data_IF_474332227769
#
_entry.id   IF_474332227769
#
_cell.length_a   1.000
_cell.length_b   1.000
_cell.length_c   1.000
_cell.angle_alpha   90.00
_cell.angle_beta   90.00
_cell.angle_gamma   90.00
#
_symmetry.space_group_name_H-M   'P 1'
#
loop_
_entity.id
_entity.type
_entity.pdbx_description
1 polymer ?
#
# COMPACT_ATOMS: atom_id res chain seq x y z
N UNK A 1 2.32 -6.56 34.01
CA UNK A 1 2.43 -6.06 32.95
C UNK A 1 3.47 -5.05 33.26
N UNK A 2 4.81 -5.36 33.03
CA UNK A 2 5.86 -4.17 32.73
C UNK A 2 5.98 -3.11 31.69
N UNK A 3 7.07 -2.22 31.84
CA UNK A 3 7.75 -1.52 31.46
C UNK A 3 8.22 -1.62 30.12
N UNK A 4 8.44 -2.91 29.65
CA UNK A 4 8.55 -3.62 28.20
C UNK A 4 7.11 -3.54 27.21
N UNK A 5 6.05 -3.73 28.19
CA UNK A 5 5.13 -3.66 27.31
C UNK A 5 4.66 -2.50 26.82
N UNK A 6 5.17 -1.55 27.93
CA UNK A 6 4.35 -0.21 27.32
C UNK A 6 5.16 0.27 25.91
N UNK A 7 6.55 -0.01 25.92
CA UNK A 7 7.17 0.64 25.01
C UNK A 7 7.17 -0.42 23.55
N UNK A 8 6.90 -1.31 23.64
CA UNK A 8 6.06 -1.76 22.43
C UNK A 8 4.72 -1.63 22.00
N UNK A 9 3.72 -0.78 22.57
CA UNK A 9 2.56 -0.26 22.22
C UNK A 9 3.42 0.62 21.45
N UNK A 10 3.79 1.91 22.04
CA UNK A 10 4.40 3.12 21.91
C UNK A 10 5.60 2.84 20.26
N UNK A 11 6.09 1.55 20.01
CA UNK A 11 6.88 1.19 18.84
C UNK A 11 5.85 0.83 17.82
N UNK A 12 4.31 0.36 18.06
CA UNK A 12 3.77 0.13 17.24
C UNK A 12 2.74 0.71 16.40
N UNK A 13 2.76 2.04 17.86
CA UNK A 13 1.93 3.36 16.82
C UNK A 13 2.76 4.23 16.44
N UNK A 14 4.03 4.00 16.75
CA UNK A 14 5.15 5.22 16.12
C UNK A 14 5.28 4.18 14.46
N UNK A 15 5.40 3.25 14.65
CA UNK A 15 6.02 2.35 13.39
C UNK A 15 4.38 1.59 12.30
N UNK A 16 3.04 2.27 12.70
CA UNK A 16 2.06 2.22 12.09
C UNK A 16 1.97 3.89 11.21
N UNK A 17 1.86 4.75 12.07
CA UNK A 17 2.41 6.18 11.98
C UNK A 17 3.34 6.73 10.74
N UNK A 18 4.29 6.12 11.18
CA UNK A 18 5.70 5.83 9.99
C UNK A 18 5.60 5.44 8.55
N UNK A 19 4.93 4.27 8.35
CA UNK A 19 4.38 3.35 7.60
C UNK A 19 3.51 3.90 6.70
N UNK A 20 2.37 4.55 7.43
CA UNK A 20 1.45 5.34 6.45
C UNK A 20 2.10 6.46 5.58
N UNK A 21 2.99 7.25 6.57
CA UNK A 21 4.00 8.53 5.90
C UNK A 21 4.66 7.96 4.89
N UNK A 22 5.43 6.64 4.77
CA UNK A 22 6.35 6.14 3.88
C UNK A 22 5.40 5.58 2.67
N UNK A 23 4.23 5.64 2.66
CA UNK A 23 3.18 5.24 1.88
C UNK A 23 3.08 6.29 0.96
N UNK A 24 2.89 7.51 1.52
CA UNK A 24 2.64 8.75 0.56
C UNK A 24 3.69 9.49 0.34
N UNK A 25 4.91 9.31 1.03
CA UNK A 25 5.96 10.13 0.85
C UNK A 25 7.32 9.26 0.33
N UNK A 26 7.32 8.18 0.17
CA UNK A 26 8.45 7.00 -0.65
C UNK A 26 7.76 6.30 -1.42
N UNK A 27 8.54 5.64 -2.55
CA UNK A 27 8.39 5.01 -3.62
C UNK A 27 9.34 3.89 -3.31
N UNK A 28 9.91 3.58 -2.02
CA UNK A 28 10.63 2.47 -1.72
C UNK A 28 9.74 1.59 -1.23
N UNK A 29 9.89 0.51 -1.76
CA UNK A 29 8.85 -0.65 -1.65
C UNK A 29 9.36 -1.27 -0.37
N UNK A 30 10.97 -1.55 -0.84
CA UNK A 30 11.85 -2.05 0.58
C UNK A 30 11.27 -1.73 2.16
N UNK A 31 11.67 -0.64 2.21
CA UNK A 31 11.39 0.02 3.29
C UNK A 31 10.05 0.14 3.96
N UNK A 32 8.58 0.08 3.03
CA UNK A 32 7.67 -0.07 3.20
C UNK A 32 7.34 -1.79 3.53
N UNK A 33 7.78 -2.68 3.48
CA UNK A 33 7.92 -3.96 3.48
C UNK A 33 8.34 -4.44 4.78
N UNK A 34 9.66 -3.41 5.01
CA UNK A 34 10.18 -3.54 6.69
C UNK A 34 9.37 -3.30 7.83
N UNK A 35 8.80 -2.08 7.17
CA UNK A 35 7.64 -0.95 8.77
C UNK A 35 6.45 -1.90 8.72
N UNK A 36 5.89 -2.44 7.33
CA UNK A 36 4.66 -2.99 7.77
C UNK A 36 4.80 -4.37 8.16
N UNK A 37 5.85 -5.11 7.80
CA UNK A 37 6.35 -6.59 9.01
C UNK A 37 6.79 -6.09 10.52
N UNK A 38 7.60 -5.25 10.30
CA UNK A 38 7.31 -4.52 11.64
C UNK A 38 6.16 -4.84 12.27
N UNK A 39 5.13 -3.45 12.23
CA UNK A 39 4.03 -3.94 12.62
C UNK A 39 3.22 -5.06 12.68
N UNK A 40 3.15 -5.90 11.68
CA UNK A 40 2.16 -7.50 11.83
C UNK A 40 3.46 -8.03 12.92
N UNK A 41 4.34 -8.43 13.41
CA UNK A 41 5.42 -8.85 14.19
C UNK A 41 5.34 -8.28 15.61
N UNK A 42 4.71 -6.77 16.11
CA UNK A 42 4.74 -6.26 17.18
C UNK A 42 2.97 -6.34 17.64
N UNK A 43 2.07 -6.98 16.95
CA UNK A 43 0.81 -7.02 17.01
C UNK A 43 1.00 -8.80 17.52
N UNK A 44 1.71 -9.60 16.58
CA UNK A 44 1.56 -10.46 16.86
C UNK A 44 2.16 -10.97 18.61
N UNK A 45 3.69 -9.98 18.86
CA UNK A 45 4.06 -10.19 20.01
C UNK A 45 3.13 -9.73 21.25
N UNK A 46 2.61 -8.43 20.87
CA UNK A 46 1.52 -7.86 22.19
C UNK A 46 0.30 -8.65 22.14
N UNK A 47 -0.29 -9.58 21.46
CA UNK A 47 -1.29 -10.41 21.51
C UNK A 47 -0.73 -11.90 22.52
N UNK A 48 0.17 -12.00 22.28
CA UNK A 48 1.19 -13.79 22.90
C UNK A 48 0.98 -12.99 24.65
N UNK A 49 1.61 -12.06 24.98
CA UNK A 49 1.70 -10.99 26.02
C UNK A 49 0.90 -11.06 26.48
N UNK A 50 0.16 -10.41 26.28
CA UNK A 50 -1.52 -10.00 26.93
C UNK A 50 -2.33 -11.15 27.02
N UNK A 51 -1.67 -12.31 26.15
CA UNK A 51 -3.04 -13.52 25.66
C UNK A 51 -2.10 -14.64 27.04
N UNK A 52 -1.26 -14.13 27.88
CA UNK A 52 -0.85 -14.82 29.23
C UNK A 52 -1.24 -13.88 30.16
N UNK A 53 -1.88 -12.85 30.28
CA UNK A 53 -2.67 -11.92 31.13
C UNK A 53 -3.74 -11.94 31.09
N UNK A 54 -4.61 -13.05 30.36
CA UNK A 54 -5.95 -13.15 30.21
C UNK A 54 -6.43 -11.82 29.73
N UNK A 55 -5.92 -10.52 28.73
CA UNK A 55 -6.28 -9.65 28.49
C UNK A 55 -6.59 -8.90 29.69
N UNK A 56 -6.12 -8.17 30.55
CA UNK A 56 -6.45 -7.69 31.76
C UNK A 56 -6.71 -6.58 31.29
N UNK A 57 -7.74 -5.61 31.79
CA UNK A 57 -7.78 -4.24 31.39
C UNK A 57 -8.60 -3.88 29.70
N UNK A 58 -8.49 -4.86 28.91
CA UNK A 58 -9.28 -4.37 27.12
C UNK A 58 -9.74 -5.93 26.89
N UNK A 59 -10.70 -5.77 25.77
CA UNK A 59 -11.79 -7.14 25.06
C UNK A 59 -10.56 -8.04 24.67
N UNK A 60 -10.93 -9.47 24.24
CA UNK A 60 -9.70 -10.35 23.69
C UNK A 60 -10.35 -9.56 22.04
N UNK A 61 -11.68 -9.73 21.66
CA UNK A 61 -11.77 -8.96 20.48
C UNK A 61 -10.88 -7.54 20.04
N UNK A 62 -10.16 -6.53 20.62
CA UNK A 62 -9.47 -5.17 20.68
C UNK A 62 -8.19 -5.70 20.06
N UNK A 63 -7.98 -7.01 20.78
CA UNK A 63 -6.61 -7.54 20.05
C UNK A 63 -6.61 -8.33 18.83
N UNK A 64 -7.61 -9.36 18.52
CA UNK A 64 -8.20 -10.33 17.58
C UNK A 64 -8.25 -9.22 16.25
N UNK A 65 -8.74 -7.47 16.70
CA UNK A 65 -9.26 -6.92 15.49
C UNK A 65 -7.39 -6.50 15.53
N UNK A 66 -6.98 -5.85 16.03
CA UNK A 66 -5.34 -5.89 16.03
C UNK A 66 -4.32 -6.65 15.19
N UNK A 67 -4.54 -8.02 15.57
CA UNK A 67 -3.66 -8.80 14.54
C UNK A 67 -4.78 -9.23 13.07
N UNK A 68 -5.97 -8.76 12.90
CA UNK A 68 -6.69 -9.23 11.37
C UNK A 68 -6.23 -8.38 10.48
N UNK A 69 -6.18 -6.42 10.98
CA UNK A 69 -6.14 -5.81 10.49
C UNK A 69 -4.55 -5.19 10.21
N UNK A 70 -3.66 -5.59 11.12
CA UNK A 70 -1.79 -5.76 11.00
C UNK A 70 -1.85 -6.83 9.67
N UNK A 71 -2.64 -8.09 9.74
CA UNK A 71 -2.13 -9.35 8.56
C UNK A 71 -2.55 -8.81 7.12
N UNK A 72 -4.03 -8.28 7.27
CA UNK A 72 -5.24 -7.95 6.20
C UNK A 72 -3.79 -6.41 5.17
N UNK A 73 -2.89 -5.54 6.17
CA UNK A 73 -2.46 -4.97 5.39
C UNK A 73 -1.00 -4.85 5.40
N UNK A 74 -0.09 -6.25 5.83
CA UNK A 74 0.64 -7.64 5.19
C UNK A 74 0.45 -8.19 3.52
N UNK A 75 -1.18 -8.44 3.78
CA UNK A 75 -1.67 -9.12 2.88
C UNK A 75 -1.48 -8.28 1.50
N UNK A 76 -2.31 -7.06 1.69
CA UNK A 76 -2.75 -5.68 0.95
C UNK A 76 -1.07 -5.15 0.25
N UNK A 77 -0.23 -5.17 1.26
CA UNK A 77 1.18 -4.78 0.65
C UNK A 77 1.81 -5.89 -0.25
N UNK A 78 1.68 -7.38 -0.32
CA UNK A 78 2.33 -8.25 -1.03
C UNK A 78 1.29 -7.95 -2.18
N UNK A 79 0.27 -7.61 -2.12
CA UNK A 79 -0.92 -7.71 -3.45
C UNK A 79 -0.67 -6.57 -3.89
N UNK A 80 0.20 -5.16 -4.17
CA UNK A 80 0.23 -4.06 -4.75
C UNK A 80 -0.86 -3.17 -4.11
N UNK A 81 -1.91 -3.01 -3.64
CA UNK A 81 -3.70 -2.46 -2.90
C UNK A 81 -2.88 -1.47 -2.01
N UNK A 82 -2.26 -0.18 -2.25
CA UNK A 82 -1.55 0.63 -1.34
C UNK A 82 -2.62 1.48 -0.79
N UNK A 83 -3.56 1.85 -1.84
CA UNK A 83 -4.81 2.38 -1.03
C UNK A 83 -5.62 1.85 0.17
N UNK A 84 -5.79 0.51 0.14
CA UNK A 84 -6.09 0.10 0.77
C UNK A 84 -5.34 -0.39 2.37
N UNK A 85 -3.75 -0.62 1.80
CA UNK A 85 -3.08 -0.72 3.27
C UNK A 85 -2.74 0.32 4.32
N UNK A 86 -2.90 1.68 3.66
CA UNK A 86 -2.86 2.83 4.35
C UNK A 86 -4.36 3.10 5.51
N UNK A 87 -5.51 2.87 4.89
CA UNK A 87 -6.49 2.61 5.89
C UNK A 87 -6.91 1.65 6.93
N UNK A 88 -5.82 0.65 6.37
CA UNK A 88 -5.91 -0.59 7.55
C UNK A 88 -4.66 -0.13 8.17
N UNK A 89 -3.25 0.56 8.39
CA UNK A 89 -2.38 0.46 9.04
C UNK A 89 -2.84 1.87 9.83
N UNK A 90 -3.56 2.75 9.63
CA UNK A 90 -4.42 4.11 10.07
C UNK A 90 -5.06 3.54 11.25
N UNK A 91 -5.82 2.22 11.24
CA UNK A 91 -6.81 1.46 12.04
C UNK A 91 -6.36 0.90 12.98
N UNK A 92 -4.98 -0.14 12.85
CA UNK A 92 -3.90 -0.56 13.48
C UNK A 92 -3.48 0.71 14.54
N UNK A 93 -2.79 2.00 14.03
CA UNK A 93 -2.65 2.73 15.26
C UNK A 93 -3.54 3.33 15.37
N UNK A 94 -4.26 4.13 15.52
CA UNK A 94 -5.66 4.67 16.13
C UNK A 94 -6.20 3.39 17.34
N UNK A 95 -6.44 2.24 16.68
CA UNK A 95 -6.40 0.83 17.72
C UNK A 95 -5.89 0.52 18.73
N UNK A 96 -4.47 0.67 18.96
CA UNK A 96 -3.39 0.10 19.37
C UNK A 96 -3.33 1.95 20.46
N UNK A 97 -3.57 2.87 19.48
CA UNK A 97 -3.47 3.79 21.15
C UNK A 97 -4.67 4.10 22.15
N UNK A 98 -5.95 3.73 21.74
CA UNK A 98 -7.16 3.59 22.42
C UNK A 98 -6.67 2.37 23.39
N UNK A 99 -6.18 1.00 23.04
CA UNK A 99 -5.78 0.19 23.99
C UNK A 99 -4.82 0.87 24.84
N UNK A 100 -3.50 1.36 24.51
CA UNK A 100 -2.81 1.95 25.62
C UNK A 100 -3.08 3.06 26.10
N UNK A 101 -3.89 3.94 25.58
CA UNK A 101 -4.58 5.01 27.23
C UNK A 101 -5.35 4.22 27.60
N UNK A 102 -6.26 3.26 27.57
CA UNK A 102 -7.18 2.50 28.45
C UNK A 102 -6.21 1.07 29.28
N UNK A 103 -5.44 1.38 29.10
CA UNK A 103 -3.98 0.40 30.11
C UNK A 103 -2.96 1.34 30.74
N UNK A 104 -2.64 2.41 30.61
CA UNK A 104 -1.61 3.04 30.94
C UNK A 104 -2.09 4.48 31.39
N UNK A 105 -3.12 5.33 31.16
CA UNK A 105 -3.67 6.29 30.81
C UNK A 105 -4.09 6.99 32.62
N UNK A 106 -4.86 5.91 33.18
CA UNK A 106 -4.94 6.60 34.80
C UNK A 106 -3.87 5.95 35.63
N UNK A 107 -2.37 5.79 35.21
CA UNK A 107 -1.37 5.69 36.24
C UNK A 107 -0.28 6.69 36.40
N UNK A 108 -0.52 8.25 35.52
CA UNK A 108 0.01 9.42 35.73
C UNK A 108 0.19 9.93 37.35
N UNK A 109 -1.25 9.61 37.80
CA UNK A 109 -1.26 10.64 39.00
C UNK A 109 -1.39 10.30 40.24
N UNK A 110 -0.63 9.40 40.50
CA UNK A 110 -0.06 8.53 41.89
C UNK A 110 1.24 8.61 42.17
N UNK A 111 2.24 8.86 40.82
CA UNK A 111 3.33 9.15 41.05
C UNK A 111 4.54 9.71 41.59
N UNK A 112 3.72 10.80 41.95
CA UNK A 112 4.55 11.60 42.78
C UNK A 112 4.19 11.88 43.84
N UNK A 113 4.83 11.19 45.05
CA UNK A 113 4.47 11.38 46.35
C UNK A 113 6.33 10.64 46.60
N UNK A 114 7.04 11.91 46.66
CA UNK A 114 8.09 11.38 46.71
C UNK A 114 8.70 10.88 48.21
N UNK A 115 9.57 9.70 48.32
CA UNK A 115 9.99 9.26 50.07
C UNK A 115 10.94 10.30 50.23
N UNK A 116 11.05 10.77 51.10
CA UNK A 116 11.54 11.29 51.86
C UNK A 116 13.00 10.59 52.79
N UNK A 117 13.85 10.50 52.18
CA UNK A 117 14.98 9.79 53.21
C UNK A 117 15.84 10.51 54.59
N UNK A 118 15.88 9.85 55.19
CA UNK A 118 16.69 9.59 56.11
C UNK A 118 16.82 8.27 57.37
N UNK A 119 17.96 8.06 58.08
CA UNK A 119 19.24 7.94 57.85
C UNK A 119 19.69 6.49 59.11
N UNK A 120 20.56 5.95 58.17
CA UNK A 120 21.37 5.15 59.65
C UNK A 120 20.90 3.84 60.37
N UNK A 121 21.11 2.40 60.57
CA UNK A 121 21.93 1.83 60.97
C UNK A 121 22.23 1.88 62.54
N UNK A 122 22.32 0.59 62.60
CA UNK A 122 23.07 -0.95 62.78
C UNK A 122 21.90 -1.57 63.28
N UNK A 123 22.17 -3.29 63.58
CA UNK A 123 23.24 -3.67 63.70
C UNK A 123 23.06 -5.55 63.79
N UNK A 124 23.94 -6.32 63.54
CA UNK A 124 23.54 -8.08 63.39
C UNK A 124 24.62 -8.37 64.95
N UNK A 125 23.80 -9.35 65.45
CA UNK A 125 24.42 -10.02 66.48
C UNK A 125 23.58 -10.97 67.19
N UNK A 126 24.09 -12.64 67.17
CA UNK A 126 23.51 -13.86 68.13
C UNK A 126 22.67 -13.85 69.11
N UNK A 127 22.52 -15.03 69.42
CA UNK A 127 21.55 -15.61 70.59
C UNK A 127 20.49 -15.47 70.69
N UNK A 128 19.31 -16.28 71.03
CA UNK A 128 19.44 -17.10 71.39
C UNK A 128 18.32 -18.50 71.55
N UNK A 129 18.46 -19.99 71.59
CA UNK A 129 17.56 -21.11 71.67
C UNK A 129 17.25 -21.32 72.94
N UNK A 130 15.85 -21.80 72.87
CA UNK A 130 14.85 -22.54 73.86
C UNK A 130 14.04 -22.65 73.69
N UNK A 131 13.21 -23.95 73.69
CA UNK A 131 12.62 -24.53 74.25
C UNK A 131 10.89 -24.22 74.56
N UNK A 132 9.92 -25.09 74.42
CA UNK A 132 9.45 -26.45 74.26
C UNK A 132 8.31 -26.60 73.90
N UNK A 133 7.58 -27.61 73.79
CA UNK A 133 6.49 -28.17 73.17
C UNK A 133 5.22 -28.74 73.83
N UNK A 134 4.02 -28.70 73.53
CA UNK A 134 2.44 -28.48 74.22
C UNK A 134 2.05 -29.65 74.68
N UNK A 135 0.43 -29.85 74.75
CA UNK A 135 -0.87 -30.03 74.31
C UNK A 135 -1.93 -29.76 74.76
N UNK A 136 -2.92 -30.20 74.17
CA UNK A 136 -4.40 -31.20 74.95
C UNK A 136 -5.79 -29.87 73.90
N UNK A 137 -6.90 -30.27 74.70
CA UNK A 137 -8.28 -30.74 73.78
C UNK A 137 -8.94 -31.40 75.08
N UNK A 138 -10.55 -31.59 74.23
CA UNK A 138 -11.69 -31.34 74.34
C UNK A 138 -12.93 -30.80 75.27
N UNK A 139 -14.33 -30.75 74.75
CA UNK A 139 -15.37 -31.36 74.77
C UNK A 139 -16.52 -30.29 74.92
N UNK A 140 -18.04 -31.14 74.56
CA UNK A 140 -19.52 -31.02 75.13
C UNK A 140 -20.37 -31.13 73.59
N UNK A 141 -21.05 -31.77 73.26
CA UNK A 141 -22.46 -33.07 74.20
C UNK A 141 -23.56 -31.86 74.29
N UNK A 142 -24.46 -32.45 74.23
CA UNK A 142 -25.25 -33.17 73.43
C UNK A 142 -26.87 -33.56 73.26
N UNK A 143 -27.73 -34.08 72.75
CA UNK A 143 -29.10 -34.29 72.59
C UNK A 143 -30.00 -33.70 71.76
N UNK A 144 -31.45 -33.57 71.54
CA UNK A 144 -31.54 -34.66 70.99
C UNK A 144 -33.22 -34.26 70.31
N UNK A 145 -34.03 -35.23 69.14
CA UNK A 145 -35.52 -35.43 68.89
C UNK A 145 -36.01 -33.58 68.25
N UNK A 146 -37.29 -34.34 67.51
CA UNK A 146 -38.13 -35.24 67.03
C UNK A 146 -39.40 -34.63 66.00
N UNK A 147 -39.40 -35.50 64.88
CA UNK A 147 -40.77 -35.65 64.40
C UNK A 147 -41.95 -33.98 64.16
N UNK A 148 -42.06 -34.23 62.68
CA UNK A 148 -44.01 -33.76 62.14
C UNK A 148 -43.79 -32.36 62.17
N UNK A 149 -44.55 -31.60 61.12
CA UNK A 149 -46.24 -32.36 60.38
C UNK A 149 -46.14 -31.17 59.17
N UNK A 150 -46.84 -31.79 58.45
CA UNK A 150 -47.70 -31.32 56.91
C UNK A 150 -49.34 -31.43 57.50
N UNK A 151 -49.83 -30.17 57.02
CA UNK A 151 -50.93 -30.55 56.10
C UNK A 151 -50.99 -28.82 55.45
N UNK A 152 -52.06 -28.79 54.62
CA UNK A 152 -52.62 -28.75 53.43
C UNK A 152 -52.89 -27.32 52.57
N UNK A 153 -53.19 -27.32 51.41
CA UNK A 153 -54.36 -26.38 50.42
C UNK A 153 -54.54 -25.34 50.46
N UNK A 154 -54.87 -23.91 50.00
CA UNK A 154 -54.52 -24.24 48.86
C UNK A 154 -54.60 -22.78 48.07
N UNK A 155 -55.18 -21.86 47.11
CA UNK A 155 -54.52 -22.30 45.57
C UNK A 155 -53.97 -21.85 44.72
N UNK A 156 -53.99 -22.37 43.46
CA UNK A 156 -53.39 -22.29 41.74
C UNK A 156 -53.77 -20.52 41.76
N UNK A 157 -52.07 -20.29 41.39
CA UNK A 157 -52.13 -18.95 40.41
C UNK A 157 -50.96 -19.65 39.15
N UNK A 158 -51.64 -19.23 38.03
CA UNK A 158 -51.29 -20.24 36.63
C UNK A 158 -50.16 -19.40 35.90
N UNK A 159 -48.98 -19.94 35.45
CA UNK A 159 -47.93 -19.23 34.33
C UNK A 159 -47.00 -19.35 35.14
N UNK A 160 -46.42 -20.78 35.45
CA UNK A 160 -44.83 -20.72 35.25
C UNK A 160 -44.75 -21.77 33.50
N UNK A 161 -44.76 -20.60 32.77
CA UNK A 161 -44.67 -21.10 31.05
C UNK A 161 -43.45 -21.89 30.91
N UNK A 162 -42.96 -22.79 31.30
CA UNK A 162 -42.27 -23.77 31.19
C UNK A 162 -42.10 -23.79 29.26
N UNK A 163 -40.39 -23.23 28.71
CA UNK A 163 -40.54 -23.43 27.59
C UNK A 163 -40.26 -24.69 27.48
N UNK A 164 -41.09 -25.10 26.94
CA UNK A 164 -41.02 -26.46 26.47
C UNK A 164 -39.88 -26.57 25.07
N UNK A 165 -38.99 -27.50 25.17
CA UNK A 165 -37.97 -27.79 24.12
C UNK A 165 -38.42 -28.20 22.93
N UNK A 166 -39.13 -26.90 22.08
CA UNK A 166 -39.65 -27.65 20.88
C UNK A 166 -38.51 -28.58 20.11
N UNK A 167 -38.42 -29.33 19.40
CA UNK A 167 -38.19 -29.98 18.28
C UNK A 167 -37.79 -29.10 17.46
N UNK A 168 -35.94 -29.41 17.40
CA UNK A 168 -35.64 -27.75 15.96
C UNK A 168 -35.83 -28.80 14.68
N UNK A 169 -37.35 -28.62 13.68
CA UNK A 169 -37.38 -29.27 12.67
C UNK A 169 -38.66 -28.11 12.37
N UNK A 170 -37.70 -27.28 10.81
CA UNK A 170 -38.85 -26.79 9.89
C UNK A 170 -39.80 -25.48 9.69
N UNK A 171 -39.63 -24.89 10.67
CA UNK A 171 -40.70 -23.34 10.81
C UNK A 171 -40.81 -22.54 9.55
N UNK A 172 -41.89 -22.55 9.44
CA UNK A 172 -42.08 -21.81 7.77
C UNK A 172 -41.78 -20.33 8.22
N UNK A 173 -40.87 -19.66 7.17
CA UNK A 173 -40.95 -18.42 7.42
C UNK A 173 -38.87 -17.87 7.51
N UNK A 174 -38.38 -19.76 7.92
CA UNK A 174 -36.84 -19.01 8.25
C UNK A 174 -36.20 -18.99 6.60
N UNK A 175 -36.21 -20.19 6.09
CA UNK A 175 -36.07 -20.48 4.98
C UNK A 175 -36.04 -19.19 3.95
N UNK A 176 -35.22 -18.94 2.67
CA UNK A 176 -35.22 -17.86 1.67
C UNK A 176 -33.47 -17.56 1.99
N UNK A 177 -33.36 -16.80 0.09
CA UNK A 177 -32.34 -15.51 0.01
C UNK A 177 -31.96 -15.02 1.24
N UNK A 178 -30.43 -15.21 1.35
CA UNK A 178 -30.02 -14.11 2.28
C UNK A 178 -28.86 -13.21 1.58
N UNK A 179 -29.77 -12.22 1.06
CA UNK A 179 -28.93 -10.91 0.26
C UNK A 179 -27.77 -10.32 1.61
N UNK A 180 -27.65 -10.33 2.63
CA UNK A 180 -26.94 -10.16 3.85
C UNK A 180 -25.32 -11.39 3.67
N UNK A 181 -25.73 -12.14 3.43
CA UNK A 181 -24.61 -13.38 3.52
C UNK A 181 -24.41 -13.59 2.50
N UNK A 182 -24.96 -13.11 1.03
CA UNK A 182 -24.47 -13.36 -0.44
C UNK A 182 -23.34 -12.14 -0.46
N UNK A 183 -23.67 -10.93 0.34
CA UNK A 183 -22.67 -9.75 -0.13
C UNK A 183 -21.81 -9.47 0.56
N UNK A 184 -21.71 -9.89 2.17
CA UNK A 184 -20.77 -9.69 3.32
C UNK A 184 -20.55 -10.76 3.90
N UNK A 185 -20.62 -11.95 3.29
CA UNK A 185 -20.31 -13.75 3.35
C UNK A 185 -19.26 -13.65 4.99
N UNK A 186 -17.87 -13.23 4.83
CA UNK A 186 -16.83 -13.67 6.33
C UNK A 186 -18.38 -12.56 7.37
N UNK A 187 -18.43 -11.24 7.12
CA UNK A 187 -18.95 -10.56 8.68
C UNK A 187 -20.35 -10.82 8.65
N UNK A 188 -21.34 -11.04 7.87
CA UNK A 188 -22.56 -11.72 7.86
C UNK A 188 -22.30 -12.76 8.75
N UNK A 189 -21.11 -14.11 8.22
CA UNK A 189 -21.22 -14.51 9.24
C UNK A 189 -20.50 -14.91 10.46
N UNK A 190 -19.83 -13.91 11.06
CA UNK A 190 -19.46 -13.78 11.97
C UNK A 190 -20.45 -12.97 13.08
N UNK A 191 -21.63 -12.30 12.77
CA UNK A 191 -22.70 -12.01 12.73
C UNK A 191 -23.72 -12.56 13.64
N UNK A 192 -23.69 -13.75 12.96
CA UNK A 192 -24.79 -14.85 12.60
C UNK A 192 -24.05 -16.41 13.09
N UNK A 193 -22.80 -16.20 13.53
CA UNK A 193 -22.01 -17.56 14.28
C UNK A 193 -22.43 -18.57 13.20
N UNK A 194 -22.42 -18.11 12.01
CA UNK A 194 -21.98 -19.19 10.86
C UNK A 194 -20.89 -19.33 10.43
N UNK A 195 -19.65 -19.90 11.18
CA UNK A 195 -18.54 -19.97 11.08
C UNK A 195 -17.90 -20.98 9.82
N UNK A 196 -18.70 -21.62 9.22
CA UNK A 196 -18.25 -21.73 7.67
C UNK A 196 -18.08 -20.99 6.68
N UNK A 197 -18.52 -20.08 6.74
CA UNK A 197 -18.56 -18.68 5.99
C UNK A 197 -17.31 -17.31 5.86
N UNK A 198 -16.29 -18.51 6.99
CA UNK A 198 -15.09 -17.67 7.04
C UNK A 198 -14.60 -18.40 6.13
N UNK A 199 -14.54 -19.30 5.53
CA UNK A 199 -14.17 -20.39 4.24
C UNK A 199 -14.02 -18.79 3.02
N UNK A 200 -15.05 -18.39 3.04
CA UNK A 200 -15.20 -17.00 2.09
C UNK A 200 -14.13 -15.61 2.14
N UNK A 201 -12.96 -15.86 3.12
CA UNK A 201 -11.56 -15.56 3.06
C UNK A 201 -10.58 -16.61 2.40
N UNK A 202 -10.61 -17.57 2.04
CA UNK A 202 -10.02 -18.01 0.69
C UNK A 202 -10.41 -17.81 -0.82
N UNK A 203 -9.61 -17.20 -1.54
CA UNK A 203 -9.27 -16.62 -2.93
C UNK A 203 -10.44 -18.26 -3.77
N UNK A 204 -10.53 -17.66 -4.70
CA UNK A 204 -11.58 -18.83 -5.56
C UNK A 204 -12.52 -19.43 -4.60
N UNK A 205 -12.48 -20.09 -3.50
CA UNK A 205 -13.33 -20.59 -2.74
C UNK A 205 -14.09 -19.91 -2.23
N UNK A 206 -14.70 -18.32 -2.18
CA UNK A 206 -15.17 -17.70 -2.03
C UNK A 206 -16.75 -17.41 -3.11
N UNK A 207 -16.74 -17.48 -3.94
CA UNK A 207 -17.86 -17.62 -4.98
C UNK A 207 -18.51 -18.82 -4.76
N UNK A 208 -18.52 -20.13 -4.36
CA UNK A 208 -19.31 -21.24 -4.06
C UNK A 208 -19.47 -20.81 -2.75
N UNK A 209 -18.85 -20.30 -1.84
CA UNK A 209 -19.47 -19.75 -0.81
C UNK A 209 -20.31 -18.89 -0.07
N UNK A 210 -20.42 -17.88 -1.06
CA UNK A 210 -21.15 -16.52 -1.21
C UNK A 210 -22.23 -17.27 -1.83
N UNK A 211 -22.47 -17.83 -2.92
CA UNK A 211 -24.00 -18.85 -3.37
C UNK A 211 -24.50 -19.57 -2.41
N UNK A 212 -23.54 -20.07 -1.73
CA UNK A 212 -24.17 -21.44 -0.76
C UNK A 212 -24.27 -20.66 0.80
N UNK A 213 -23.66 -19.43 1.05
CA UNK A 213 -24.68 -19.10 1.96
C UNK A 213 -25.86 -17.63 1.39
N UNK A 214 -25.92 -17.43 0.34
CA UNK A 214 -26.95 -16.79 -0.16
C UNK A 214 -28.22 -17.74 0.13
N UNK A 215 -28.17 -18.83 -0.09
CA UNK A 215 -29.24 -20.12 0.09
C UNK A 215 -29.79 -20.32 1.60
N UNK A 216 -28.74 -21.00 2.22
CA UNK A 216 -28.60 -21.85 3.13
C UNK A 216 -28.19 -20.83 4.12
N UNK A 217 -27.56 -19.58 4.32
CA UNK A 217 -27.20 -18.95 5.12
C UNK A 217 -28.42 -18.29 6.35
N UNK A 218 -29.83 -18.56 6.01
CA UNK A 218 -31.02 -17.78 7.03
C UNK A 218 -31.45 -18.95 7.85
N UNK A 219 -31.02 -20.15 7.15
CA UNK A 219 -31.22 -21.45 7.90
C UNK A 219 -30.28 -21.99 8.65
N UNK A 220 -29.00 -21.60 8.50
CA UNK A 220 -27.68 -21.74 9.37
C UNK A 220 -27.64 -20.74 10.91
N UNK A 221 -27.68 -19.45 10.24
CA UNK A 221 -28.14 -17.97 11.22
C UNK A 221 -29.39 -18.47 12.39
N UNK A 222 -30.01 -19.10 12.05
CA UNK A 222 -31.58 -19.66 12.68
C UNK A 222 -30.96 -20.33 13.61
N UNK A 223 -30.06 -21.66 13.39
CA UNK A 223 -29.53 -22.70 14.30
C UNK A 223 -28.40 -22.20 14.97
N UNK A 224 -27.55 -21.35 14.43
CA UNK A 224 -26.28 -20.87 15.66
C UNK A 224 -26.61 -19.75 16.60
N UNK A 225 -27.80 -19.42 16.71
CA UNK A 225 -27.76 -18.21 17.78
C UNK A 225 -29.50 -18.14 17.83
N UNK A 226 -29.82 -17.91 19.35
CA UNK A 226 -30.98 -18.03 19.89
C UNK A 226 -31.69 -16.60 19.47
N UNK A 227 -32.72 -17.14 19.42
CA UNK A 227 -33.89 -15.61 18.49
C UNK A 227 -34.91 -15.75 19.76
N UNK A 228 -35.30 -14.56 19.87
CA UNK A 228 -36.92 -14.42 20.53
C UNK A 228 -38.07 -15.27 19.97
N UNK A 229 -38.21 -15.20 18.47
CA UNK A 229 -39.09 -15.28 18.16
C UNK A 229 -38.85 -15.21 16.05
N UNK A 230 -39.11 -15.44 15.83
CA UNK A 230 -39.35 -15.11 14.18
C UNK A 230 -39.40 -14.22 13.89
N UNK A 231 -40.09 -12.93 14.30
CA UNK A 231 -40.12 -11.46 13.71
C UNK A 231 -38.99 -10.84 13.57
N UNK A 232 -38.47 -11.14 14.95
CA UNK A 232 -37.28 -10.58 15.65
C UNK A 232 -35.80 -11.33 14.49
N UNK A 233 -35.89 -12.28 14.22
CA UNK A 233 -35.02 -12.57 13.35
C UNK A 233 -35.14 -12.53 11.97
N UNK A 234 -36.29 -12.35 11.57
CA UNK A 234 -36.65 -11.67 10.25
C UNK A 234 -36.29 -9.82 10.36
N UNK A 235 -36.33 -9.02 11.22
CA UNK A 235 -36.04 -8.22 11.05
C UNK A 235 -34.48 -7.64 11.09
N UNK A 236 -34.01 -8.84 12.07
CA UNK A 236 -32.29 -8.90 12.01
C UNK A 236 -31.93 -8.86 10.66
N UNK A 237 -32.34 -9.98 9.78
CA UNK A 237 -31.89 -10.74 8.32
C UNK A 237 -32.29 -9.55 7.51
N UNK A 238 -33.29 -8.74 7.98
CA UNK A 238 -33.12 -7.42 6.80
C UNK A 238 -32.81 -6.46 6.91
N UNK A 239 -32.33 -6.17 8.25
CA UNK A 239 -31.16 -5.00 8.11
C UNK A 239 -29.46 -5.83 7.84
N UNK A 240 -28.98 -6.66 7.37
CA UNK A 240 -28.51 -7.36 6.55
C UNK A 240 -28.33 -7.60 5.58
N UNK A 241 -29.51 -7.75 4.64
CA UNK A 241 -29.67 -7.91 3.82
C UNK A 241 -29.74 -6.18 2.90
N UNK A 242 -30.17 -5.32 4.11
CA UNK A 242 -30.04 -3.50 3.20
C UNK A 242 -28.66 -3.62 3.43
N UNK A 243 -28.10 -3.91 4.27
CA UNK A 243 -26.95 -3.00 4.48
C UNK A 243 -26.03 -3.66 3.10
N UNK A 244 -25.92 -5.53 3.04
CA UNK A 244 -25.35 -6.22 2.30
C UNK A 244 -25.81 -5.58 0.74
N UNK A 245 -26.53 -5.38 0.40
CA UNK A 245 -27.19 -4.72 -0.79
C UNK A 245 -26.76 -3.19 -1.29
N UNK A 246 -26.87 -2.47 -0.06
CA UNK A 246 -26.47 -0.51 -0.05
C UNK A 246 -25.24 -0.80 -0.38
N UNK A 247 -24.09 -1.68 0.39
CA UNK A 247 -22.84 -1.78 0.02
C UNK A 247 -22.59 -2.45 -1.39
N UNK A 248 -22.87 -3.05 -1.96
CA UNK A 248 -22.82 -3.68 -3.41
C UNK A 248 -23.05 -2.71 -4.16
N UNK A 249 -24.15 -1.80 -3.99
CA UNK A 249 -24.41 -0.78 -5.31
C UNK A 249 -23.79 0.12 -5.03
N UNK A 250 -23.17 0.39 -4.13
CA UNK A 250 -22.38 1.61 -3.76
C UNK A 250 -21.27 1.17 -4.23
N UNK A 251 -19.95 0.02 -4.19
CA UNK A 251 -19.05 -0.47 -4.78
C UNK A 251 -18.81 -0.44 -5.95
N UNK A 252 -20.18 -1.18 -6.89
CA UNK A 252 -20.54 -1.16 -7.96
C UNK A 252 -20.31 0.37 -8.85
N UNK A 253 -21.25 1.75 -8.14
CA UNK A 253 -21.14 2.42 -9.00
C UNK A 253 -19.88 2.99 -8.87
N UNK A 254 -19.37 3.16 -7.51
CA UNK A 254 -17.70 3.70 -7.60
C UNK A 254 -17.10 3.04 -8.50
N UNK A 255 -16.74 1.21 -8.93
CA UNK A 255 -16.05 0.94 -9.57
C UNK A 255 -16.14 1.65 -10.86
N UNK A 256 -17.84 1.62 -11.31
CA UNK A 256 -17.62 2.34 -12.60
C UNK A 256 -16.84 3.63 -13.27
N UNK A 257 -17.42 4.52 -11.35
CA UNK A 257 -16.70 5.69 -11.75
C UNK A 257 -14.81 6.01 -11.42
N UNK A 258 -14.36 4.80 -11.31
CA UNK A 258 -12.83 4.78 -11.57
C UNK A 258 -12.54 4.02 -12.76
N UNK A 259 -13.59 3.08 -13.14
CA UNK A 259 -12.93 2.83 -14.45
C UNK A 259 -13.20 3.40 -15.88
N UNK A 260 -14.17 4.51 -15.69
CA UNK A 260 -14.29 5.49 -16.93
C UNK A 260 -13.55 6.96 -16.35
N UNK A 261 -13.82 7.15 -15.13
CA UNK A 261 -12.96 8.73 -14.85
C UNK A 261 -11.55 8.46 -14.91
N UNK A 262 -10.40 6.73 -14.63
CA UNK A 262 -8.96 6.80 -15.01
C UNK A 262 -8.96 7.03 -15.96
N UNK A 263 -9.20 6.41 -17.26
CA UNK A 263 -9.10 7.04 -18.70
C UNK A 263 -8.83 7.99 -19.17
N UNK A 264 -10.59 8.95 -18.69
CA UNK A 264 -10.91 10.35 -18.95
C UNK A 264 -9.78 11.06 -18.86
N UNK A 265 -9.53 11.17 -17.15
CA UNK A 265 -8.28 12.07 -16.53
C UNK A 265 -6.73 11.81 -17.05
N UNK A 266 -6.74 10.45 -17.61
CA UNK A 266 -5.28 10.61 -18.01
C UNK A 266 -5.07 10.99 -19.49
N UNK A 267 -6.18 10.70 -20.30
CA UNK A 267 -6.62 12.04 -21.36
C UNK A 267 -6.70 13.36 -21.07
N UNK A 268 -7.23 13.64 -20.10
CA UNK A 268 -7.51 15.42 -19.64
C UNK A 268 -6.00 15.59 -19.52
N UNK A 269 -5.12 15.25 -18.67
CA UNK A 269 -3.38 15.51 -18.54
C UNK A 269 -2.32 15.10 -19.88
N UNK A 270 -2.80 14.25 -20.63
CA UNK A 270 -2.29 14.20 -22.10
C UNK A 270 -2.43 15.83 -22.65
N UNK A 271 -3.56 15.72 -22.81
CA UNK A 271 -4.28 16.86 -23.76
C UNK A 271 -3.65 18.17 -23.08
N UNK A 272 -3.46 18.42 -21.61
CA UNK A 272 -2.95 19.57 -20.83
C UNK A 272 -1.20 19.66 -21.30
N UNK A 273 -0.77 18.82 -21.58
CA UNK A 273 0.77 18.34 -21.72
C UNK A 273 1.19 19.29 -23.08
N UNK A 274 0.29 18.31 -24.09
CA UNK A 274 0.49 18.65 -25.36
C UNK A 274 -0.08 19.98 -25.82
N UNK A 275 -0.96 20.79 -25.17
CA UNK A 275 -1.16 21.93 -25.48
C UNK A 275 -0.41 23.07 -24.37
N UNK A 276 0.39 22.68 -23.55
CA UNK A 276 1.53 23.16 -22.98
C UNK A 276 2.47 22.98 -23.98
N UNK A 277 3.46 22.14 -24.47
CA UNK A 277 4.01 21.96 -25.09
C UNK A 277 3.97 22.97 -26.63
N UNK A 278 2.77 22.48 -27.01
CA UNK A 278 2.39 23.47 -28.56
C UNK A 278 2.67 25.36 -27.90
N UNK A 279 2.32 25.59 -27.12
CA UNK A 279 2.64 27.36 -26.46
C UNK A 279 4.06 27.03 -26.31
N UNK A 280 4.72 26.31 -25.75
CA UNK A 280 6.57 26.25 -25.69
C UNK A 280 6.92 26.47 -27.15
N UNK A 281 6.35 25.48 -28.09
CA UNK A 281 6.71 25.96 -29.46
C UNK A 281 6.28 27.43 -30.05
N UNK A 282 5.02 27.36 -29.86
CA UNK A 282 5.08 28.70 -30.63
C UNK A 282 5.79 30.32 -29.95
N UNK A 283 5.86 30.12 -28.34
CA UNK A 283 6.62 30.68 -28.09
C UNK A 283 7.95 30.72 -28.28
N UNK A 284 8.48 29.70 -29.08
CA UNK A 284 9.95 29.19 -29.01
C UNK A 284 10.52 29.73 -30.95
N UNK A 285 8.94 29.61 -31.35
CA UNK A 285 9.50 30.48 -33.06
C UNK A 285 10.20 31.52 -32.99
N UNK A 286 11.19 31.29 -33.97
CA UNK A 286 12.42 32.79 -34.22
C UNK A 286 11.33 34.25 -34.47
N UNK A 287 11.53 35.10 -33.50
CA UNK A 287 11.34 36.66 -33.17
C UNK A 287 12.59 36.40 -34.32
N UNK A 288 13.22 37.18 -35.47
CA UNK A 288 14.50 37.53 -35.92
C UNK A 288 15.14 38.62 -35.74
N UNK A 289 16.21 38.04 -34.35
CA UNK A 289 17.54 38.44 -34.45
C UNK A 289 18.36 37.87 -33.55
N UNK A 290 19.48 37.67 -34.65
CA UNK A 290 20.42 36.85 -34.59
C UNK A 290 21.66 37.80 -33.87
N UNK A 291 23.27 37.40 -33.45
CA UNK A 291 23.70 35.59 -33.32
C UNK A 291 24.30 35.61 -32.26
N UNK A 292 24.82 34.28 -31.96
CA UNK A 292 26.20 33.43 -31.37
C UNK A 292 25.97 32.73 -30.57
N UNK A 293 26.05 31.33 -30.28
CA UNK A 293 27.55 30.82 -30.59
C UNK A 293 27.53 29.56 -31.59
N UNK A 294 27.77 28.63 -31.89
CA UNK A 294 27.83 27.17 -32.78
C UNK A 294 26.52 26.99 -33.40
N UNK A 295 26.97 27.35 -35.02
CA UNK A 295 26.32 26.39 -35.80
C UNK A 295 26.23 24.77 -36.02
N UNK A 296 25.55 24.45 -36.25
CA UNK A 296 25.51 22.54 -36.73
C UNK A 296 25.75 22.67 -38.05
N UNK A 297 27.40 22.19 -38.33
CA UNK A 297 27.70 21.57 -39.64
C UNK A 297 27.55 21.66 -40.78
N UNK A 298 27.38 22.63 -41.94
CA UNK A 298 26.46 21.74 -43.59
C UNK A 298 27.13 20.90 -43.93
N UNK A 299 26.75 19.71 -44.50
CA UNK A 299 27.00 19.18 -45.80
C UNK A 299 28.39 19.32 -45.92
N UNK A 300 29.13 18.18 -46.19
CA UNK A 300 29.63 17.38 -47.40
C UNK A 300 29.44 15.59 -47.13
N UNK A 301 29.49 15.00 -48.32
CA UNK A 301 29.90 13.52 -48.36
C UNK A 301 30.86 13.15 -47.70
N UNK A 302 30.90 13.13 -46.17
CA UNK A 302 31.88 12.74 -45.34
C UNK A 302 30.73 11.59 -44.10
N UNK A 303 31.45 10.85 -44.30
CA UNK A 303 30.99 9.95 -42.91
C UNK A 303 31.59 10.12 -41.77
N UNK A 304 30.18 11.04 -40.70
CA UNK A 304 30.87 12.06 -40.07
C UNK A 304 30.77 10.57 -38.02
N UNK A 305 32.08 10.15 -38.50
CA UNK A 305 32.52 8.97 -37.32
C UNK A 305 32.79 9.88 -35.94
N UNK A 306 33.19 9.63 -34.55
CA UNK A 306 33.68 9.71 -33.42
C UNK A 306 32.91 8.51 -31.86
N UNK A 307 33.45 9.49 -31.07
CA UNK A 307 33.14 9.08 -29.61
C UNK A 307 31.57 9.76 -29.24
N UNK A 308 31.27 9.12 -28.80
CA UNK A 308 29.78 9.29 -28.30
C UNK A 308 30.06 10.16 -26.62
N UNK A 309 31.34 10.03 -26.13
CA UNK A 309 31.92 10.45 -24.90
C UNK A 309 32.78 10.89 -24.74
N UNK A 310 32.72 12.27 -23.81
CA UNK A 310 34.02 13.05 -23.75
C UNK A 310 33.23 13.70 -22.36
N UNK A 311 34.66 13.11 -21.54
CA UNK A 311 34.04 13.88 -20.03
C UNK A 311 34.41 15.18 -19.63
N UNK A 312 34.70 16.09 -20.89
CA UNK A 312 34.42 17.36 -20.85
C UNK A 312 33.37 17.81 -22.13
N UNK A 313 33.02 17.22 -23.16
CA UNK A 313 32.50 17.49 -24.52
C UNK A 313 31.13 17.27 -24.37
N UNK A 314 30.09 17.17 -23.38
CA UNK A 314 28.46 17.10 -23.15
C UNK A 314 28.14 18.48 -23.52
N UNK A 315 26.90 18.51 -24.53
CA UNK A 315 26.64 19.99 -24.60
C UNK A 315 25.45 20.94 -23.65
N UNK A 316 25.91 21.24 -23.35
CA UNK A 316 25.12 21.96 -22.49
C UNK A 316 23.27 22.71 -22.47
N UNK A 317 23.94 23.20 -23.65
CA UNK A 317 22.78 23.36 -24.76
C UNK A 317 22.71 23.18 -26.04
N UNK A 318 21.82 22.98 -26.72
CA UNK A 318 22.07 23.20 -28.29
C UNK A 318 21.10 23.48 -29.28
N UNK A 319 21.35 24.47 -30.28
CA UNK A 319 19.96 25.21 -30.72
C UNK A 319 19.77 24.79 -31.96
N UNK A 320 18.53 24.97 -32.28
CA UNK A 320 18.14 24.01 -33.78
C UNK A 320 16.56 24.80 -33.94
N UNK A 321 16.13 24.26 -35.23
CA UNK A 321 15.76 25.46 -35.96
C UNK A 321 14.16 25.76 -35.22
N UNK A 322 13.56 25.36 -34.16
CA UNK A 322 12.71 25.54 -33.32
C UNK A 322 13.50 26.10 -31.85
N UNK A 323 14.15 26.48 -31.93
CA UNK A 323 14.66 26.81 -30.43
C UNK A 323 16.21 26.14 -29.58
N UNK A 324 16.76 26.78 -28.54
CA UNK A 324 17.43 26.14 -28.11
C UNK A 324 17.35 25.41 -26.78
N UNK A 325 17.82 23.76 -27.23
CA UNK A 325 17.17 22.86 -25.86
C UNK A 325 18.46 22.74 -24.87
N UNK A 326 18.61 22.88 -23.66
CA UNK A 326 19.02 22.90 -22.85
C UNK A 326 18.33 21.43 -21.75
N UNK A 327 19.73 20.87 -20.99
CA UNK A 327 18.88 19.77 -20.59
C UNK A 327 19.18 19.90 -19.28
N UNK A 328 18.94 19.85 -18.21
CA UNK A 328 18.73 20.18 -16.23
C UNK A 328 19.16 19.38 -15.52
N UNK A 329 20.17 19.66 -14.71
CA UNK A 329 20.70 19.35 -13.66
C UNK A 329 21.49 20.32 -12.54
N UNK A 330 21.44 19.51 -11.07
CA UNK A 330 20.60 19.31 -10.22
C UNK A 330 19.82 19.93 -9.28
N UNK A 331 18.64 20.17 -9.21
CA UNK A 331 18.13 20.43 -7.98
C UNK A 331 16.27 20.79 -7.65
N UNK A 332 15.90 20.37 -8.93
CA UNK A 332 14.31 19.43 -8.81
C UNK A 332 14.46 18.06 -8.87
N UNK A 333 13.29 17.33 -8.06
CA UNK A 333 13.35 16.07 -7.86
C UNK A 333 13.53 14.93 -8.96
N UNK A 334 13.31 15.50 -10.06
CA UNK A 334 13.37 15.40 -11.57
C UNK A 334 14.16 15.72 -12.84
N UNK A 335 14.64 14.90 -13.27
CA UNK A 335 15.66 15.12 -14.59
C UNK A 335 14.34 15.62 -15.76
N UNK A 336 14.88 16.96 -16.61
CA UNK A 336 13.94 17.68 -17.11
C UNK A 336 14.83 18.23 -18.41
N UNK A 337 14.23 18.40 -19.52
CA UNK A 337 14.55 18.76 -20.94
C UNK A 337 13.75 19.66 -21.24
N UNK A 338 14.66 21.06 -21.28
CA UNK A 338 13.85 22.56 -21.82
C UNK A 338 13.84 22.65 -23.00
N UNK A 339 13.02 23.53 -23.79
CA UNK A 339 13.40 24.74 -25.01
C UNK A 339 12.88 26.03 -24.43
N UNK A 340 14.40 26.40 -24.56
CA UNK A 340 14.24 28.07 -24.38
C UNK A 340 13.92 28.33 -22.75
N UNK A 341 14.47 27.44 -22.24
CA UNK A 341 14.41 27.74 -20.29
C UNK A 341 13.05 27.24 -20.11
N UNK A 342 12.02 26.88 -21.21
CA UNK A 342 10.78 26.37 -20.56
C UNK A 342 10.90 24.91 -20.57
N UNK A 343 10.33 24.09 -19.33
CA UNK A 343 10.51 22.88 -19.44
C UNK A 343 9.14 21.99 -20.38
N UNK A 344 10.07 21.09 -21.12
CA UNK A 344 8.98 20.68 -22.50
C UNK A 344 8.85 19.09 -22.08
N UNK A 345 9.27 18.70 -20.79
CA UNK A 345 9.09 17.04 -20.53
C UNK A 345 10.19 16.60 -19.09
N UNK A 346 9.40 15.89 -18.59
CA UNK A 346 10.03 15.29 -16.94
C UNK A 346 10.15 14.28 -17.40
N UNK A 347 11.09 13.48 -17.15
CA UNK A 347 10.79 11.89 -16.95
C UNK A 347 10.31 10.97 -15.51
N UNK A 348 9.91 10.14 -15.59
CA UNK A 348 9.00 9.89 -14.55
C UNK A 348 10.49 8.63 -13.88
N UNK A 349 11.10 9.22 -12.91
CA UNK A 349 12.57 8.59 -12.22
C UNK A 349 13.84 8.71 -12.82
N UNK A 350 13.74 9.37 -14.12
CA UNK A 350 15.04 9.72 -14.50
C UNK A 350 15.86 10.34 -13.61
N UNK A 351 17.04 10.19 -13.12
CA UNK A 351 18.07 11.17 -12.32
C UNK A 351 18.66 12.20 -12.91
N UNK A 352 18.57 12.26 -14.28
CA UNK A 352 19.46 13.39 -15.14
C UNK A 352 18.98 12.89 -16.75
N UNK A 353 19.42 14.01 -17.45
CA UNK A 353 19.57 13.94 -18.86
C UNK A 353 20.65 14.33 -19.55
N UNK A 354 21.27 14.46 -20.59
CA UNK A 354 22.04 15.24 -21.64
C UNK A 354 22.27 15.18 -22.41
N UNK A 355 22.60 16.30 -23.48
CA UNK A 355 22.67 16.55 -24.88
C UNK A 355 23.91 15.57 -24.83
N UNK A 356 23.90 15.03 -25.93
CA UNK A 356 24.90 14.14 -26.78
C UNK A 356 25.54 14.84 -27.84
N UNK A 357 24.74 14.79 -28.90
CA UNK A 357 24.96 15.08 -30.03
C UNK A 357 23.40 15.98 -30.92
N UNK A 358 23.81 16.66 -31.71
CA UNK A 358 23.03 16.90 -33.08
C UNK A 358 23.34 16.74 -34.00
N UNK A 359 22.60 16.20 -34.90
CA UNK A 359 22.59 15.52 -36.25
C UNK A 359 22.04 16.48 -37.18
N UNK A 360 21.95 16.01 -38.11
CA UNK A 360 20.74 16.70 -39.67
C UNK A 360 20.90 15.52 -40.48
N UNK A 361 20.10 15.15 -40.84
CA UNK A 361 19.34 13.93 -42.15
C UNK A 361 18.73 15.06 -42.96
N UNK A 362 18.36 14.15 -44.00
CA UNK A 362 17.97 14.52 -45.81
C UNK A 362 16.63 14.99 -45.27
N UNK A 363 16.14 15.92 -45.76
CA UNK A 363 14.64 16.82 -45.83
C UNK A 363 14.29 17.72 -44.78
N UNK A 364 16.20 18.02 -44.42
CA UNK A 364 16.24 19.09 -42.67
C UNK A 364 15.58 19.03 -41.86
N UNK A 365 15.60 17.29 -41.12
CA UNK A 365 14.96 16.64 -40.18
C UNK A 365 16.24 16.90 -39.12
N UNK A 366 16.17 17.60 -38.09
CA UNK A 366 17.07 17.67 -36.95
C UNK A 366 16.67 16.51 -35.64
N UNK A 367 17.75 16.06 -35.50
CA UNK A 367 17.51 14.71 -34.36
C UNK A 367 18.61 15.29 -33.50
N UNK A 368 18.20 15.18 -32.19
CA UNK A 368 19.10 14.78 -31.31
C UNK A 368 19.55 13.77 -30.32
N UNK A 369 20.56 13.43 -30.77
CA UNK A 369 20.98 11.93 -29.27
C UNK A 369 20.91 12.45 -27.89
N UNK A 370 20.18 11.69 -26.71
CA UNK A 370 20.03 12.12 -25.67
C UNK A 370 20.43 10.48 -24.92
N UNK A 371 21.23 11.35 -24.02
CA UNK A 371 21.35 10.16 -22.90
C UNK A 371 20.77 10.41 -21.03
N UNK A 372 20.30 9.49 -20.71
CA UNK A 372 19.74 9.29 -19.36
C UNK A 372 19.63 8.36 -18.48
N UNK A 373 19.81 8.19 -17.03
CA UNK A 373 20.20 7.74 -16.30
C UNK A 373 18.76 5.75 -16.70
N UNK A 374 17.90 6.45 -17.75
CA UNK A 374 16.42 5.91 -17.25
C UNK A 374 15.35 6.27 -16.23
N UNK A 375 14.40 5.78 -16.31
CA UNK A 375 13.19 5.96 -15.49
C UNK A 375 12.76 4.50 -15.24
N UNK A 376 11.69 4.73 -14.71
CA UNK A 376 10.54 3.67 -14.63
C UNK A 376 10.92 2.12 -14.05
N UNK A 377 12.23 2.40 -12.91
CA UNK A 377 12.36 0.89 -12.98
C UNK A 377 13.89 0.23 -13.78
N UNK A 378 14.20 0.87 -14.63
CA UNK A 378 15.34 0.55 -15.59
C UNK A 378 16.53 1.12 -14.78
N UNK A 379 17.32 -0.54 -14.23
CA UNK A 379 18.93 0.04 -13.56
C UNK A 379 19.70 0.08 -14.19
N UNK A 380 20.04 0.62 -15.59
CA UNK A 380 21.35 1.23 -16.29
C UNK A 380 22.26 2.51 -15.64
N UNK A 381 23.11 2.38 -15.98
CA UNK A 381 23.94 3.35 -16.25
C UNK A 381 23.74 4.87 -16.99
N UNK A 382 23.86 4.41 -18.47
CA UNK A 382 23.08 5.72 -19.29
C UNK A 382 22.24 4.21 -20.17
N UNK A 383 20.92 5.00 -20.71
CA UNK A 383 20.06 4.59 -21.90
C UNK A 383 20.63 5.85 -22.71
N UNK A 384 19.80 5.57 -24.00
CA UNK A 384 19.63 6.66 -25.28
C UNK A 384 18.40 6.76 -25.40
N UNK A 385 18.03 7.93 -26.12
CA UNK A 385 16.94 7.93 -27.26
C UNK A 385 17.10 9.44 -28.39
N UNK A 386 16.87 9.22 -29.76
CA UNK A 386 16.94 10.39 -30.12
C UNK A 386 15.69 11.42 -30.30
N UNK A 387 15.73 12.60 -29.96
CA UNK A 387 14.36 13.44 -29.97
C UNK A 387 14.46 14.29 -31.01
N UNK A 388 13.70 13.65 -32.09
CA UNK A 388 13.36 14.22 -33.79
C UNK A 388 12.35 15.31 -33.94
N UNK A 389 13.12 16.60 -34.67
CA UNK A 389 12.26 17.88 -34.78
C UNK A 389 11.96 17.88 -36.06
N UNK A 390 10.45 17.69 -36.66
CA UNK A 390 9.93 17.78 -37.62
C UNK A 390 8.45 18.94 -37.87
N UNK A 391 8.82 19.74 -38.80
CA UNK A 391 7.84 20.71 -39.48
C UNK A 391 7.37 21.25 -37.62
N UNK A 392 8.49 21.47 -37.19
CA UNK A 392 7.84 22.13 -35.47
C UNK A 392 7.50 20.65 -34.64
N UNK A 393 7.12 19.71 -34.96
CA UNK A 393 6.76 19.08 -34.15
C UNK A 393 7.99 17.88 -33.26
N UNK A 394 7.76 17.68 -32.24
CA UNK A 394 8.57 16.56 -31.38
C UNK A 394 8.16 15.27 -31.54
N UNK A 395 8.91 14.58 -31.60
CA UNK A 395 8.60 13.19 -31.45
C UNK A 395 10.32 12.57 -30.85
N UNK A 396 10.20 11.42 -30.34
CA UNK A 396 10.86 10.85 -29.05
C UNK A 396 10.72 9.49 -29.84
N UNK A 397 12.04 8.64 -29.65
CA UNK A 397 12.24 7.16 -30.12
C UNK A 397 12.16 6.25 -28.85
N UNK A 398 12.04 4.48 -28.54
CA UNK A 398 12.07 4.15 -27.84
C UNK A 398 13.50 4.58 -26.98
N UNK A 399 13.84 4.07 -25.74
CA UNK A 399 15.06 3.85 -25.12
C UNK A 399 15.76 2.83 -25.66
N UNK A 400 17.43 2.77 -26.08
CA UNK A 400 18.11 2.09 -26.50
C UNK A 400 19.40 1.75 -25.73
N UNK A 401 19.77 0.99 -25.70
CA UNK A 401 21.21 0.40 -25.20
C UNK A 401 21.63 -0.17 -24.29
N UNK A 402 23.12 -0.42 -24.06
CA UNK A 402 23.50 -1.98 -22.93
C UNK A 402 23.66 -1.76 -21.61
N UNK A 403 23.00 -0.31 -21.43
CA UNK A 403 23.29 0.32 -19.88
C UNK A 403 25.12 0.90 -19.84
N UNK A 404 25.22 0.96 -21.03
CA UNK A 404 27.64 1.03 -20.99
C UNK A 404 26.79 2.94 -21.50
N UNK A 405 27.69 3.71 -20.98
CA UNK A 405 27.63 5.06 -20.74
C UNK A 405 29.06 5.57 -22.06
N UNK A 406 29.84 4.38 -22.47
CA UNK A 406 30.68 4.50 -24.26
C UNK A 406 29.86 3.99 -25.02
N UNK A 407 29.86 4.79 -26.44
CA UNK A 407 29.92 4.11 -27.42
C UNK A 407 30.31 5.09 -28.74
N UNK A 408 29.94 4.67 -29.87
CA UNK A 408 30.71 5.39 -31.04
C UNK A 408 29.53 5.47 -31.91
N UNK A 409 29.65 6.46 -33.02
CA UNK A 409 28.86 6.64 -34.04
C UNK A 409 29.28 6.88 -35.60
N UNK A 410 28.92 6.89 -36.31
CA UNK A 410 28.82 7.07 -37.53
C UNK A 410 27.52 7.31 -38.20
N UNK A 411 27.79 8.83 -39.31
CA UNK A 411 26.32 9.26 -39.84
C UNK A 411 26.77 9.40 -41.14
N UNK A 412 25.46 8.66 -41.96
CA UNK A 412 25.43 8.54 -43.40
C UNK A 412 24.19 9.89 -43.46
N UNK A 413 23.92 10.72 -44.79
CA UNK A 413 22.84 11.42 -45.39
C UNK A 413 21.56 11.11 -44.30
N UNK A 414 21.18 9.73 -44.94
CA UNK A 414 19.86 9.00 -44.45
C UNK A 414 20.01 8.20 -42.86
N UNK A 415 20.94 7.76 -42.28
CA UNK A 415 21.09 6.97 -41.55
C UNK A 415 22.77 7.29 -40.34
N UNK A 416 22.23 7.28 -39.19
CA UNK A 416 22.50 7.40 -37.96
C UNK A 416 22.67 5.51 -37.35
N UNK A 417 24.23 5.66 -37.43
CA UNK A 417 24.47 4.36 -36.41
C UNK A 417 25.22 4.69 -35.10
N UNK A 418 25.04 3.76 -34.40
CA UNK A 418 25.93 4.26 -32.67
C UNK A 418 26.06 2.67 -32.41
N UNK A 419 27.51 2.28 -31.93
CA UNK A 419 27.89 0.94 -31.57
C UNK A 419 27.88 1.16 -30.21
N UNK A 420 27.48 0.05 -29.24
CA UNK A 420 27.79 0.08 -27.66
C UNK A 420 28.26 -0.81 -27.54
N UNK A 421 29.06 -0.88 -26.77
CA UNK A 421 29.76 -1.91 -26.17
C UNK A 421 29.06 -3.05 -25.46
N UNK A 422 28.76 -4.37 -25.37
CA UNK A 422 28.15 -4.98 -24.31
C UNK A 422 28.79 -6.41 -23.61
N UNK A 423 28.38 -6.66 -22.85
CA UNK A 423 29.33 -8.16 -22.76
C UNK A 423 28.98 -9.19 -23.39
N UNK A 424 29.84 -9.25 -23.69
CA UNK A 424 30.51 -10.15 -25.09
C UNK A 424 30.83 -9.56 -26.63
N UNK A 425 30.82 -8.62 -26.61
CA UNK A 425 30.90 -7.75 -27.84
C UNK A 425 30.35 -6.17 -27.87
N UNK A 426 29.21 -5.80 -28.97
CA UNK A 426 28.99 -4.59 -29.31
C UNK A 426 27.34 -4.60 -29.36
N UNK A 427 26.82 -3.89 -29.40
CA UNK A 427 25.28 -3.44 -29.91
C UNK A 427 25.07 -2.84 -30.93
N UNK A 428 24.52 -2.90 -32.13
CA UNK A 428 24.75 -2.47 -33.10
C UNK A 428 23.45 -1.18 -33.75
N UNK A 429 23.00 0.00 -33.32
CA UNK A 429 22.07 0.50 -33.23
C UNK A 429 22.08 1.78 -34.49
N UNK A 430 20.91 1.22 -34.94
CA UNK A 430 20.60 1.91 -36.11
C UNK A 430 19.10 3.03 -37.02
N UNK A 431 19.73 4.06 -36.92
CA UNK A 431 17.98 5.11 -37.34
C UNK A 431 18.40 5.96 -38.22
N UNK A 432 17.17 5.89 -39.07
CA UNK A 432 16.96 6.19 -40.44
C UNK A 432 16.01 7.58 -40.49
N UNK A 433 15.94 8.02 -39.22
CA UNK A 433 15.06 9.08 -39.16
C UNK A 433 13.41 8.99 -38.74
N UNK A 434 13.26 8.20 -38.63
CA UNK A 434 11.85 7.09 -38.38
C UNK A 434 11.85 6.01 -37.64
N UNK A 435 12.41 5.05 -37.89
CA UNK A 435 12.73 3.68 -37.09
C UNK A 435 14.39 3.50 -36.44
N UNK A 436 14.33 3.27 -35.10
CA UNK A 436 15.56 2.56 -34.09
C UNK A 436 15.18 1.24 -34.30
N UNK A 437 16.74 0.44 -34.51
CA UNK A 437 16.62 -0.95 -34.64
C UNK A 437 17.92 -0.78 -34.13
N UNK A 438 18.18 -1.95 -32.98
CA UNK A 438 18.92 -2.77 -32.23
C UNK A 438 19.44 -3.92 -33.05
N UNK A 439 20.53 -4.31 -33.19
CA UNK A 439 21.07 -5.80 -33.89
C UNK A 439 20.18 -5.98 -35.22
N UNK A 440 19.79 -5.00 -35.96
CA UNK A 440 18.76 -5.09 -37.04
C UNK A 440 17.25 -5.75 -36.20
N UNK A 441 16.89 -5.90 -35.18
CA UNK A 441 15.18 -5.63 -34.73
C UNK A 441 14.98 -4.35 -34.09
N UNK A 442 13.60 -4.04 -35.15
CA UNK A 442 13.04 -2.72 -34.25
C UNK A 442 12.46 -2.72 -33.47
N UNK A 443 12.55 -1.78 -32.49
CA UNK A 443 12.00 -1.87 -31.12
C UNK A 443 10.74 -0.42 -31.27
N UNK A 444 10.12 -0.89 -30.36
CA UNK A 444 8.45 -0.78 -30.46
C UNK A 444 8.26 0.41 -29.47
N UNK A 445 8.09 1.35 -29.24
CA UNK A 445 7.51 2.56 -28.17
C UNK A 445 6.42 1.78 -27.24
N UNK A 446 6.59 2.00 -26.25
CA UNK A 446 6.11 1.12 -24.96
C UNK A 446 5.53 1.87 -23.68
N UNK A 447 4.84 1.48 -22.52
CA UNK A 447 5.02 2.38 -21.23
C UNK A 447 6.23 1.74 -20.56
N UNK A 448 7.14 1.40 -21.01
CA UNK A 448 8.51 0.65 -19.91
C UNK A 448 10.07 1.51 -21.13
N UNK A 449 9.83 1.80 -22.25
CA UNK A 449 10.93 2.21 -22.72
C UNK A 449 10.52 3.30 -23.73
N UNK A 450 9.21 4.31 -23.30
CA UNK A 450 8.59 5.78 -23.79
C UNK A 450 9.95 7.25 -23.00
N UNK A 451 10.40 7.32 -23.37
CA UNK A 451 11.02 8.60 -22.98
C UNK A 451 10.12 9.54 -22.46
N UNK A 452 8.77 10.10 -22.86
CA UNK A 452 8.06 10.79 -23.06
C UNK A 452 6.91 10.39 -21.07
N UNK A 453 7.49 9.24 -20.67
CA UNK A 453 6.66 9.14 -19.37
C UNK A 453 7.78 9.04 -18.56
#
# INVERSE_FOLDING_TARGET
MNQSNKNFHIALIAISLLTVALLYFTRSTSIISITTGACAGLSIRLFVLHKKENFAGTKELDWLLLLLFSAASLICYFMGLYVVQGPLLIFVGIRSLIMFLKMYGDKSSSAQAAPKRATQSSEMSAAELSSAFPPEIPHLRTNAESVGTLPPDLPSNSQTDNPVSAPIHDIAGVKGWSWGAFFLSWIWAIGNRTWIGLLALIPYVNIVVMIWLGVKGREMAWKNRAWRDLDHFNSVQKKWSQWGIGLACASFVLGIVVAVGAPAYKQYKAKEAEAQLQSILEDAAPKASSPSTAEVSSGQNTIAEGNVYYANGLLPSITTSIGTFAASTPGMDQASITLNNKAIFQSEGAQWHEIVRGFKLAGGKEVILMRTSGGMGNSCEALFFFLTIEKANLNFTPYFGTCSTDATFKQSENLIEIVIPKMGGSSTITFDGSVVREDGVQLALNDTNDPSK
#
